data_IF_635579564824
#
_entry.id   IF_635579564824
#
_cell.length_a   1.000
_cell.length_b   1.000
_cell.length_c   1.000
_cell.angle_alpha   90.00
_cell.angle_beta   90.00
_cell.angle_gamma   90.00
#
_symmetry.space_group_name_H-M   'P 1'
#
loop_
_entity.id
_entity.type
_entity.pdbx_description
1 polymer ?
#
# COMPACT_ATOMS: atom_id res chain seq x y z
N UNK A 1 -18.54 -29.50 71.34
CA UNK A 1 -16.94 -28.87 70.72
C UNK A 1 -17.29 -29.98 69.38
N UNK A 2 -17.78 -29.02 68.28
CA UNK A 2 -18.08 -30.01 66.86
C UNK A 2 -16.62 -29.55 66.35
N UNK A 3 -15.95 -30.34 65.73
CA UNK A 3 -14.75 -30.55 65.30
C UNK A 3 -15.49 -29.86 63.80
N UNK A 4 -14.91 -28.98 63.26
CA UNK A 4 -14.97 -28.23 61.74
C UNK A 4 -13.79 -29.53 60.87
N UNK A 5 -15.05 -30.40 60.49
CA UNK A 5 -14.35 -30.92 59.32
C UNK A 5 -14.48 -30.06 58.39
N UNK A 6 -12.52 -30.04 57.99
CA UNK A 6 -11.77 -29.53 56.92
C UNK A 6 -12.67 -29.66 55.46
N UNK A 7 -13.09 -28.79 54.53
CA UNK A 7 -13.65 -28.81 53.46
C UNK A 7 -12.80 -29.05 52.30
N UNK A 8 -10.84 -29.39 52.86
CA UNK A 8 -10.39 -30.08 51.94
C UNK A 8 -9.87 -31.56 52.22
N UNK A 9 -9.27 -32.52 51.13
CA UNK A 9 -9.01 -33.60 51.73
C UNK A 9 -7.54 -33.54 52.31
N UNK A 10 -7.06 -34.24 53.50
CA UNK A 10 -6.25 -34.61 54.27
C UNK A 10 -4.70 -34.84 53.39
N UNK A 11 -5.02 -35.96 52.01
CA UNK A 11 -4.08 -36.50 51.38
C UNK A 11 -3.58 -35.49 50.66
N UNK A 12 -1.84 -36.08 50.73
CA UNK A 12 -1.12 -35.09 50.16
C UNK A 12 -1.38 -34.65 48.20
N UNK A 13 -1.66 -36.15 47.69
CA UNK A 13 -2.08 -36.05 46.47
C UNK A 13 -3.36 -35.50 45.88
N UNK A 14 -4.30 -35.55 46.88
CA UNK A 14 -5.30 -35.16 46.52
C UNK A 14 -5.65 -33.39 46.41
N UNK A 15 -4.69 -33.12 47.55
CA UNK A 15 -3.86 -31.88 47.50
C UNK A 15 -3.85 -31.46 46.26
N UNK A 16 -2.87 -32.17 45.57
CA UNK A 16 -1.45 -31.58 44.59
C UNK A 16 -3.18 -31.41 43.22
N UNK A 17 -3.41 -32.79 43.08
CA UNK A 17 -4.79 -32.60 41.69
C UNK A 17 -5.35 -31.31 42.05
N UNK A 18 -5.80 -30.64 43.12
CA UNK A 18 -6.60 -29.92 43.39
C UNK A 18 -5.79 -28.73 43.09
N UNK A 19 -4.66 -28.44 43.72
CA UNK A 19 -3.57 -27.43 43.26
C UNK A 19 -4.03 -27.10 41.31
N UNK A 20 -3.36 -28.96 40.64
CA UNK A 20 -3.82 -28.70 39.44
C UNK A 20 -4.22 -28.18 38.39
N UNK A 21 -5.87 -28.76 39.29
CA UNK A 21 -6.74 -28.18 38.62
C UNK A 21 -7.28 -26.46 39.10
N UNK A 22 -7.05 -26.04 40.26
CA UNK A 22 -6.42 -24.74 40.10
C UNK A 22 -6.15 -23.49 39.38
N UNK A 23 -4.71 -24.13 39.36
CA UNK A 23 -3.94 -23.59 38.17
C UNK A 23 -4.09 -23.85 37.09
N UNK A 24 -4.58 -24.53 36.25
CA UNK A 24 -5.44 -24.93 34.97
C UNK A 24 -6.63 -23.79 34.56
N UNK A 25 -7.68 -23.70 35.52
CA UNK A 25 -8.58 -22.76 35.43
C UNK A 25 -7.38 -21.43 35.59
N UNK A 26 -6.85 -20.84 36.69
CA UNK A 26 -6.25 -19.78 36.28
C UNK A 26 -6.10 -19.13 35.52
N UNK A 27 -4.54 -20.46 34.35
CA UNK A 27 -4.34 -20.05 32.67
C UNK A 27 -5.38 -19.96 31.75
N UNK A 28 -6.23 -20.73 32.28
CA UNK A 28 -7.89 -20.69 31.86
C UNK A 28 -8.33 -19.11 31.45
N UNK A 29 -8.50 -18.49 32.81
CA UNK A 29 -9.14 -17.60 33.14
C UNK A 29 -7.98 -16.37 31.95
N UNK A 30 -6.54 -16.94 32.37
CA UNK A 30 -5.77 -15.68 32.04
C UNK A 30 -5.79 -15.33 30.33
N UNK A 31 -5.73 -16.63 29.71
CA UNK A 31 -6.33 -16.53 28.11
C UNK A 31 -7.43 -16.32 28.13
N UNK A 32 -8.59 -16.84 28.00
CA UNK A 32 -9.88 -15.87 27.55
C UNK A 32 -9.63 -14.03 28.20
N UNK A 33 -8.81 -13.44 29.34
CA UNK A 33 -8.62 -12.63 29.54
C UNK A 33 -8.38 -11.59 28.41
N UNK A 34 -6.44 -12.00 27.81
CA UNK A 34 -6.10 -11.58 27.18
C UNK A 34 -6.62 -12.35 25.84
N UNK A 35 -7.51 -12.93 25.34
CA UNK A 35 -8.39 -12.46 23.95
C UNK A 35 -9.31 -11.50 24.13
N UNK A 36 -10.20 -11.33 25.47
CA UNK A 36 -11.32 -9.91 25.11
C UNK A 36 -10.39 -8.93 25.23
N UNK A 37 -9.46 -8.81 26.00
CA UNK A 37 -8.27 -7.62 26.12
C UNK A 37 -8.06 -7.12 24.38
N UNK A 38 -7.99 -8.20 23.67
CA UNK A 38 -7.24 -7.93 22.04
C UNK A 38 -8.71 -7.76 21.50
N UNK A 39 -9.55 -8.39 21.23
CA UNK A 39 -11.08 -7.96 20.96
C UNK A 39 -11.24 -6.94 21.10
N UNK A 40 -11.48 -6.31 22.74
CA UNK A 40 -12.07 -5.17 22.78
C UNK A 40 -10.86 -3.89 22.45
N UNK A 41 -9.81 -3.79 22.22
CA UNK A 41 -8.36 -3.34 21.27
C UNK A 41 -8.79 -3.11 20.16
N UNK A 42 -9.63 -4.11 19.33
CA UNK A 42 -9.64 -4.08 17.72
C UNK A 42 -11.17 -3.56 17.33
N UNK A 43 -12.04 -3.85 18.50
CA UNK A 43 -13.23 -3.43 18.74
C UNK A 43 -13.01 -1.68 18.64
N UNK A 44 -12.13 -0.90 19.88
CA UNK A 44 -12.14 0.69 19.46
C UNK A 44 -10.88 0.95 18.43
N UNK A 45 -10.19 0.57 17.72
CA UNK A 45 -9.62 1.18 16.55
C UNK A 45 -10.39 1.46 15.59
N UNK A 46 -11.20 -0.42 15.32
CA UNK A 46 -12.61 0.34 14.74
C UNK A 46 -13.24 1.22 14.16
N UNK A 47 -13.87 1.75 15.97
CA UNK A 47 -14.76 2.65 16.18
C UNK A 47 -13.77 4.00 16.06
N UNK A 48 -12.56 4.25 16.29
CA UNK A 48 -11.96 5.36 16.18
C UNK A 48 -11.47 5.89 14.73
N UNK A 49 -11.37 4.53 13.94
CA UNK A 49 -10.90 4.50 12.75
C UNK A 49 -12.46 4.64 11.75
N UNK A 50 -13.71 4.44 12.29
CA UNK A 50 -14.83 5.08 11.82
C UNK A 50 -15.51 6.20 11.72
N UNK A 51 -14.68 6.76 13.07
CA UNK A 51 -14.81 7.93 13.49
C UNK A 51 -14.14 8.99 12.58
N UNK A 52 -13.12 9.06 12.14
CA UNK A 52 -11.93 9.64 11.47
C UNK A 52 -12.41 9.57 9.95
N UNK A 53 -12.87 8.49 9.54
CA UNK A 53 -13.47 8.53 8.11
C UNK A 53 -14.71 9.39 8.22
N UNK A 54 -15.65 9.25 9.10
CA UNK A 54 -17.13 10.27 9.34
C UNK A 54 -16.44 11.61 9.56
N UNK A 55 -15.68 11.68 10.10
CA UNK A 55 -14.77 13.62 10.27
C UNK A 55 -14.28 14.03 8.75
N UNK A 56 -13.70 13.17 8.07
CA UNK A 56 -13.00 13.35 6.66
C UNK A 56 -14.33 13.06 5.68
N UNK A 57 -15.37 12.64 5.53
CA UNK A 57 -16.36 12.71 4.65
C UNK A 57 -16.75 13.79 4.99
N UNK A 58 -17.47 14.48 6.51
CA UNK A 58 -17.94 15.64 6.89
C UNK A 58 -17.02 16.66 5.95
N UNK A 59 -15.82 16.70 6.34
CA UNK A 59 -14.76 17.85 5.77
C UNK A 59 -14.64 18.14 4.14
N UNK A 60 -14.74 16.61 3.64
CA UNK A 60 -14.96 16.61 2.12
C UNK A 60 -16.55 17.25 1.58
N UNK A 61 -17.31 16.63 1.89
CA UNK A 61 -18.61 17.31 1.61
C UNK A 61 -19.20 18.92 2.02
N UNK A 62 -18.56 19.28 3.28
CA UNK A 62 -18.33 21.07 3.53
C UNK A 62 -17.78 21.87 1.97
N UNK A 63 -15.91 21.38 1.89
CA UNK A 63 -15.95 21.49 0.54
C UNK A 63 -16.08 21.88 -0.86
N UNK A 64 -16.90 20.39 -1.30
CA UNK A 64 -17.95 20.35 -2.35
C UNK A 64 -18.52 21.53 -2.26
N UNK A 65 -19.89 21.68 -0.87
CA UNK A 65 -20.97 22.60 -0.53
C UNK A 65 -20.39 23.96 -0.91
N UNK A 66 -18.93 24.14 -0.56
CA UNK A 66 -18.55 25.91 -1.15
C UNK A 66 -18.32 25.78 -2.22
N UNK A 67 -17.71 24.79 -2.93
CA UNK A 67 -17.76 24.74 -4.57
C UNK A 67 -18.79 25.45 -5.12
N UNK A 68 -19.78 24.43 -4.89
CA UNK A 68 -21.27 24.48 -5.12
C UNK A 68 -21.75 25.74 -5.32
N UNK A 69 -21.87 26.29 -3.91
CA UNK A 69 -22.40 27.61 -3.73
C UNK A 69 -22.47 28.73 -3.35
N UNK A 70 -21.15 28.78 -3.80
CA UNK A 70 -20.27 29.81 -3.41
C UNK A 70 -19.64 30.01 -2.27
N UNK A 71 -18.87 31.39 -2.21
CA UNK A 71 -17.95 31.53 -0.97
C UNK A 71 -19.05 32.69 -0.14
N UNK A 72 -20.49 32.80 -0.29
CA UNK A 72 -21.39 33.58 0.50
C UNK A 72 -21.45 33.43 2.24
N UNK A 73 -20.41 32.95 2.77
CA UNK A 73 -20.23 32.70 4.16
C UNK A 73 -18.66 32.49 4.44
N UNK A 74 -18.44 33.46 5.25
CA UNK A 74 -17.30 33.77 6.17
C UNK A 74 -17.08 33.22 7.00
N UNK A 75 -18.11 32.38 7.34
CA UNK A 75 -18.39 31.51 8.38
C UNK A 75 -17.95 29.93 7.67
N UNK A 76 -18.38 29.83 6.76
CA UNK A 76 -17.42 28.64 6.15
C UNK A 76 -16.03 28.26 5.94
N UNK A 77 -15.45 28.97 6.28
CA UNK A 77 -13.97 29.11 6.25
C UNK A 77 -13.26 28.86 7.53
N UNK A 78 -13.87 29.37 8.70
CA UNK A 78 -13.60 28.71 10.07
C UNK A 78 -14.28 27.44 10.11
N UNK A 79 -15.68 26.79 9.35
CA UNK A 79 -15.72 25.97 9.90
C UNK A 79 -14.90 24.37 9.05
N UNK A 80 -14.09 25.02 7.91
CA UNK A 80 -13.66 24.32 7.21
C UNK A 80 -12.30 23.71 8.15
N UNK A 81 -11.25 25.13 8.54
CA UNK A 81 -10.78 24.95 9.36
C UNK A 81 -10.83 24.52 10.80
N UNK A 82 -11.82 24.23 11.55
CA UNK A 82 -12.42 23.34 12.76
C UNK A 82 -12.35 21.65 12.61
N UNK A 83 -13.00 21.64 11.00
CA UNK A 83 -13.16 20.11 10.63
C UNK A 83 -11.54 19.24 10.09
N UNK A 84 -10.97 20.73 9.66
CA UNK A 84 -9.74 20.14 9.37
C UNK A 84 -8.78 19.62 10.70
N UNK A 85 -8.82 20.83 11.68
CA UNK A 85 -8.41 19.94 13.37
C UNK A 85 -8.89 19.16 14.09
N UNK A 86 -10.46 19.15 13.63
CA UNK A 86 -10.97 17.51 14.33
C UNK A 86 -10.74 16.23 13.55
N UNK A 87 -10.25 16.45 12.25
CA UNK A 87 -9.93 14.82 11.42
C UNK A 87 -8.73 15.06 12.17
N UNK A 88 -7.81 16.06 12.18
CA UNK A 88 -5.98 15.38 12.56
C UNK A 88 -6.40 15.26 13.98
N UNK A 89 -6.92 15.32 15.07
CA UNK A 89 -7.16 14.46 16.51
C UNK A 89 -7.32 13.13 15.94
N UNK A 90 -8.52 13.27 15.26
CA UNK A 90 -9.32 11.82 15.35
C UNK A 90 -8.16 10.75 14.32
N UNK A 91 -7.60 11.19 13.32
CA UNK A 91 -6.35 10.18 12.55
C UNK A 91 -5.75 9.79 13.62
N UNK A 92 -4.96 10.73 14.56
CA UNK A 92 -4.00 10.70 15.25
C UNK A 92 -4.18 9.92 16.42
N UNK A 93 -5.66 9.45 17.02
CA UNK A 93 -6.61 9.19 17.90
C UNK A 93 -6.71 7.57 17.24
N UNK A 94 -6.80 7.21 16.14
CA UNK A 94 -7.27 5.97 15.11
C UNK A 94 -6.03 5.29 15.16
N UNK A 95 -5.10 6.20 14.74
CA UNK A 95 -3.54 5.40 14.98
C UNK A 95 -2.43 4.63 16.11
N UNK A 96 -3.28 5.46 17.22
CA UNK A 96 -2.74 5.06 18.45
C UNK A 96 -3.66 4.22 18.85
N UNK A 97 -5.00 3.69 18.56
CA UNK A 97 -5.84 2.31 18.96
C UNK A 97 -5.62 1.46 18.09
N UNK A 98 -5.21 1.84 17.12
CA UNK A 98 -4.41 0.56 15.91
C UNK A 98 -3.25 -0.06 16.27
N UNK A 99 -2.25 1.06 16.93
CA UNK A 99 -0.96 0.32 16.91
C UNK A 99 -1.42 -0.16 18.78
N UNK A 100 -1.88 -0.08 19.47
CA UNK A 100 -2.65 -0.89 21.03
C UNK A 100 -3.38 -2.06 20.20
N UNK A 101 -4.46 -2.35 19.28
CA UNK A 101 -4.83 -3.44 18.89
C UNK A 101 -4.20 -4.20 18.23
N UNK A 102 -2.73 -3.94 17.26
CA UNK A 102 -1.39 -4.47 16.60
C UNK A 102 -1.13 -5.17 18.16
N UNK A 103 -0.87 -4.22 18.98
CA UNK A 103 0.52 -4.84 20.50
C UNK A 103 -0.84 -6.01 21.13
N UNK A 104 -2.16 -6.05 21.22
CA UNK A 104 -2.88 -6.97 21.84
C UNK A 104 -3.32 -8.08 21.20
N UNK A 105 -3.07 -8.31 19.86
CA UNK A 105 -3.40 -8.95 19.16
C UNK A 105 -2.39 -9.72 18.67
N UNK A 106 -0.93 -9.33 18.97
CA UNK A 106 0.45 -9.77 19.06
C UNK A 106 0.91 -10.88 20.26
N UNK A 107 -0.25 -10.16 21.21
CA UNK A 107 -0.20 -10.98 22.78
C UNK A 107 -0.90 -12.73 22.44
N UNK A 108 -2.07 -12.84 21.73
CA UNK A 108 -2.67 -13.79 20.72
C UNK A 108 -2.78 -14.50 20.21
N UNK A 109 -1.79 -14.07 18.99
CA UNK A 109 -1.75 -14.65 17.95
C UNK A 109 -0.37 -14.66 16.98
N UNK A 110 -0.03 -16.35 16.99
CA UNK A 110 1.32 -16.44 16.80
C UNK A 110 1.64 -17.11 15.55
N UNK A 111 0.83 -16.27 14.63
CA UNK A 111 1.33 -16.31 12.92
C UNK A 111 1.63 -14.36 12.51
N UNK A 112 2.79 -14.43 11.88
CA UNK A 112 3.04 -13.52 11.09
C UNK A 112 2.09 -12.55 10.06
N UNK A 113 1.25 -11.82 10.13
CA UNK A 113 0.77 -11.60 8.96
C UNK A 113 1.26 -10.84 7.78
N UNK A 114 1.10 -11.96 6.88
CA UNK A 114 1.55 -11.90 5.11
C UNK A 114 1.63 -10.58 4.53
N UNK A 115 2.46 -9.33 4.59
CA UNK A 115 2.27 -8.35 3.63
C UNK A 115 2.69 -8.88 2.27
N UNK A 116 1.62 -8.68 1.00
CA UNK A 116 1.41 -8.72 -0.18
C UNK A 116 2.17 -7.75 -0.92
N UNK A 117 3.02 -8.28 -0.83
CA UNK A 117 4.21 -7.19 -2.41
C UNK A 117 3.70 -7.05 -3.67
N UNK A 118 3.60 -5.90 -3.56
CA UNK A 118 2.79 -5.24 -5.28
C UNK A 118 3.89 -6.06 -5.82
N UNK A 119 3.47 -6.73 -7.35
CA UNK A 119 4.19 -7.20 -8.73
C UNK A 119 4.78 -6.66 -9.44
N UNK A 120 6.31 -6.22 -9.06
CA UNK A 120 6.95 -5.25 -9.40
C UNK A 120 7.51 -6.78 -11.11
N UNK A 121 7.92 -5.33 -12.05
CA UNK A 121 8.41 -6.27 -13.36
C UNK A 121 9.32 -6.75 -13.57
N UNK A 122 9.75 -8.23 -13.57
CA UNK A 122 11.15 -9.19 -13.15
C UNK A 122 11.50 -8.12 -14.76
N UNK A 123 13.12 -8.09 -15.00
CA UNK A 123 13.97 -7.84 -15.92
C UNK A 123 14.25 -9.10 -16.41
N UNK A 124 13.88 -9.43 -18.39
CA UNK A 124 14.72 -10.28 -18.88
C UNK A 124 15.49 -11.13 -18.82
N UNK A 125 15.60 -12.45 -18.62
CA UNK A 125 16.67 -13.10 -18.53
C UNK A 125 17.67 -12.93 -19.44
N UNK A 126 18.99 -12.95 -18.83
CA UNK A 126 20.52 -12.77 -19.45
C UNK A 126 20.95 -13.54 -20.34
N UNK A 127 20.26 -14.67 -20.73
CA UNK A 127 20.46 -15.57 -21.55
C UNK A 127 19.98 -15.40 -23.03
N UNK A 128 19.43 -14.98 -23.14
CA UNK A 128 18.10 -14.38 -24.23
C UNK A 128 19.10 -13.53 -25.24
N UNK A 129 18.92 -13.49 -26.10
CA UNK A 129 20.01 -12.66 -27.15
C UNK A 129 19.30 -10.97 -27.76
N UNK A 130 20.00 -10.53 -27.24
CA UNK A 130 19.55 -8.66 -27.33
C UNK A 130 20.15 -8.33 -28.33
N UNK A 131 19.08 -7.59 -29.18
CA UNK A 131 19.21 -6.56 -30.60
C UNK A 131 19.10 -5.25 -30.00
N UNK A 132 20.23 -4.48 -30.03
CA UNK A 132 20.10 -2.82 -30.04
C UNK A 132 19.52 -2.19 -30.92
N UNK A 133 18.29 -1.38 -31.21
CA UNK A 133 17.46 -0.79 -32.50
C UNK A 133 17.92 0.65 -31.79
N UNK A 134 18.61 1.82 -32.34
CA UNK A 134 18.43 3.20 -32.13
C UNK A 134 18.05 4.03 -33.08
N UNK A 135 16.60 4.39 -32.50
CA UNK A 135 15.80 5.33 -33.19
C UNK A 135 16.26 6.62 -33.16
N UNK A 136 17.40 7.08 -33.75
CA UNK A 136 18.16 8.33 -33.40
C UNK A 136 16.79 9.25 -33.50
N UNK A 137 17.23 10.75 -33.21
CA UNK A 137 16.78 12.18 -33.54
C UNK A 137 16.99 12.13 -34.84
N UNK A 138 15.50 12.81 -35.15
CA UNK A 138 15.79 13.04 -37.21
C UNK A 138 16.32 14.36 -37.14
N UNK A 139 16.74 14.63 -38.67
CA UNK A 139 17.90 15.86 -38.49
C UNK A 139 17.55 17.20 -38.45
N UNK A 140 16.01 17.61 -38.48
CA UNK A 140 15.27 18.97 -38.62
C UNK A 140 13.95 18.17 -37.40
N UNK A 141 13.97 19.42 -36.95
CA UNK A 141 12.48 19.56 -35.86
C UNK A 141 11.64 19.52 -36.46
N UNK A 142 10.46 18.31 -35.69
CA UNK A 142 8.93 18.45 -36.96
C UNK A 142 8.19 19.53 -35.94
N UNK A 143 8.30 20.16 -35.03
CA UNK A 143 8.11 21.58 -34.97
C UNK A 143 8.17 23.00 -35.78
N UNK A 144 9.49 23.15 -35.47
CA UNK A 144 9.63 24.17 -36.56
C UNK A 144 10.65 24.23 -37.59
N UNK A 145 11.13 23.04 -38.57
CA UNK A 145 12.23 23.08 -38.76
C UNK A 145 13.47 22.89 -39.03
N UNK A 146 14.06 23.49 -37.68
CA UNK A 146 15.44 23.62 -37.35
C UNK A 146 16.36 22.92 -37.37
N UNK A 147 17.40 22.77 -37.53
CA UNK A 147 18.47 21.79 -37.78
C UNK A 147 19.29 21.74 -36.26
N UNK A 148 19.11 22.51 -35.62
CA UNK A 148 19.55 23.22 -33.97
C UNK A 148 19.06 22.06 -32.77
N UNK A 149 19.01 20.74 -32.98
CA UNK A 149 19.21 19.51 -32.57
C UNK A 149 20.23 19.52 -31.10
N UNK A 150 19.72 19.26 -30.02
CA UNK A 150 20.67 19.01 -28.85
C UNK A 150 19.97 17.44 -27.87
N UNK A 151 20.61 16.53 -28.19
CA UNK A 151 20.14 15.71 -27.48
C UNK A 151 20.35 15.15 -26.03
N UNK A 152 19.07 15.46 -25.67
CA UNK A 152 18.71 15.11 -24.12
C UNK A 152 18.91 13.89 -23.04
N UNK A 153 18.78 12.86 -23.62
CA UNK A 153 18.95 11.39 -22.97
C UNK A 153 18.34 10.55 -24.00
N UNK A 154 18.20 8.90 -23.39
CA UNK A 154 17.56 8.29 -24.09
C UNK A 154 16.81 7.20 -22.96
N UNK A 155 15.40 6.88 -23.90
CA UNK A 155 14.61 5.81 -23.07
C UNK A 155 14.98 4.18 -23.99
N UNK A 156 15.25 3.34 -23.35
CA UNK A 156 15.66 1.89 -23.58
C UNK A 156 14.07 1.40 -23.10
N UNK A 157 13.51 0.87 -24.46
CA UNK A 157 11.93 -0.33 -23.80
C UNK A 157 12.86 -1.87 -24.38
N UNK A 158 12.85 -2.73 -24.06
CA UNK A 158 13.11 -4.33 -23.72
C UNK A 158 11.59 -4.42 -24.31
N UNK A 159 11.75 -5.54 -25.81
CA UNK A 159 10.28 -6.01 -26.29
C UNK A 159 10.84 -7.34 -26.51
N UNK A 160 10.27 -8.02 -25.98
CA UNK A 160 10.43 -9.45 -26.54
C UNK A 160 9.29 -10.16 -27.74
N UNK A 161 10.57 -10.81 -28.64
CA UNK A 161 9.99 -11.29 -30.39
C UNK A 161 10.34 -12.82 -30.24
N UNK A 162 9.60 -13.36 -31.10
CA UNK A 162 9.88 -14.81 -31.26
C UNK A 162 10.69 -14.66 -32.66
N UNK A 163 11.76 -15.79 -32.99
CA UNK A 163 12.40 -15.69 -34.02
C UNK A 163 11.81 -17.59 -34.13
N UNK A 164 11.71 -18.42 -35.10
CA UNK A 164 11.50 -19.83 -35.41
C UNK A 164 12.73 -20.31 -34.79
N UNK A 165 12.20 -21.17 -33.71
CA UNK A 165 12.62 -22.07 -32.70
C UNK A 165 13.71 -21.35 -31.21
N UNK A 166 13.71 -19.89 -31.58
CA UNK A 166 14.35 -18.83 -30.36
C UNK A 166 13.51 -17.68 -29.96
N UNK A 167 13.97 -17.27 -28.93
CA UNK A 167 13.03 -15.96 -28.76
C UNK A 167 14.51 -15.08 -28.77
N UNK A 168 13.80 -13.57 -28.91
CA UNK A 168 14.87 -12.45 -28.75
C UNK A 168 14.54 -11.19 -27.80
N UNK A 169 15.42 -10.64 -27.21
CA UNK A 169 14.63 -9.15 -26.72
C UNK A 169 15.33 -7.59 -27.70
N UNK A 170 14.40 -6.80 -28.24
CA UNK A 170 15.16 -6.01 -28.93
C UNK A 170 15.07 -5.07 -27.39
N UNK A 171 16.14 -4.28 -27.26
CA UNK A 171 16.16 -3.27 -26.85
C UNK A 171 16.10 -1.73 -27.77
N UNK A 172 14.43 -1.54 -27.98
CA UNK A 172 14.39 -0.04 -28.72
C UNK A 172 14.61 1.44 -27.71
N UNK A 173 15.79 1.95 -28.71
CA UNK A 173 16.70 2.90 -27.73
C UNK A 173 15.99 4.20 -28.71
N UNK A 174 14.88 4.96 -27.86
CA UNK A 174 14.24 6.14 -28.30
C UNK A 174 15.28 7.28 -27.94
N UNK A 175 15.71 8.27 -28.86
CA UNK A 175 16.92 9.35 -28.26
C UNK A 175 15.39 10.28 -28.29
N UNK A 176 15.78 11.40 -26.75
CA UNK A 176 15.00 12.52 -26.69
C UNK A 176 15.78 13.21 -27.02
N UNK A 177 15.34 14.38 -27.84
CA UNK A 177 16.03 15.68 -28.04
C UNK A 177 15.41 17.16 -27.98
N UNK A 178 16.08 18.03 -27.53
CA UNK A 178 15.61 19.43 -27.42
C UNK A 178 15.87 20.40 -28.50
N UNK A 179 14.73 20.89 -29.11
CA UNK A 179 15.06 21.91 -30.36
C UNK A 179 15.66 23.55 -29.45
N UNK A 180 16.75 23.78 -30.44
CA UNK A 180 16.82 25.15 -29.47
C UNK A 180 16.54 26.46 -29.83
N UNK A 181 15.96 26.27 -31.30
CA UNK A 181 14.80 27.41 -31.52
C UNK A 181 13.53 27.67 -31.46
N UNK A 182 12.86 26.58 -31.02
CA UNK A 182 11.67 26.38 -30.29
C UNK A 182 11.46 25.82 -28.65
N UNK A 183 12.27 25.40 -27.93
CA UNK A 183 12.40 24.68 -26.86
C UNK A 183 11.88 23.43 -26.73
N UNK A 184 10.99 23.21 -27.96
CA UNK A 184 10.49 22.05 -27.88
C UNK A 184 11.23 20.92 -27.75
N UNK A 185 10.68 19.56 -26.45
CA UNK A 185 11.14 18.61 -26.67
C UNK A 185 10.47 17.46 -27.06
N UNK A 186 11.38 16.58 -27.85
CA UNK A 186 10.62 15.82 -28.86
C UNK A 186 11.18 14.12 -28.34
N UNK A 187 10.52 13.08 -28.73
CA UNK A 187 10.79 11.97 -29.19
C UNK A 187 10.39 10.81 -29.95
N UNK A 188 10.57 10.07 -30.37
CA UNK A 188 10.22 9.20 -31.50
C UNK A 188 8.74 8.04 -30.64
N UNK A 189 8.08 7.51 -31.54
CA UNK A 189 7.16 6.99 -30.92
C UNK A 189 7.51 5.74 -29.92
N UNK A 190 6.54 5.18 -29.34
CA UNK A 190 6.90 4.07 -28.79
C UNK A 190 6.76 3.06 -29.50
N UNK A 191 7.57 1.67 -29.41
CA UNK A 191 7.57 0.70 -30.13
C UNK A 191 5.76 -0.12 -29.98
N UNK A 192 5.49 -0.36 -30.98
CA UNK A 192 3.86 -1.45 -30.25
C UNK A 192 4.21 -2.65 -29.82
N UNK A 193 3.19 -2.76 -29.33
CA UNK A 193 3.26 -3.86 -28.44
C UNK A 193 1.67 -4.68 -28.31
N UNK A 194 1.36 -6.09 -29.23
CA UNK A 194 0.51 -6.84 -29.29
C UNK A 194 -0.67 -6.74 -28.02
N UNK A 195 0.14 -6.41 -26.84
CA UNK A 195 -0.68 -7.04 -25.14
C UNK A 195 -0.80 -5.10 -24.62
N UNK A 196 -1.88 -4.62 -24.95
CA UNK A 196 -1.78 -3.80 -24.39
C UNK A 196 -1.46 -3.44 -22.68
N UNK A 197 -0.27 -2.33 -22.90
CA UNK A 197 0.80 -2.55 -20.88
C UNK A 197 1.46 -3.24 -21.41
N UNK A 198 1.59 -4.59 -21.77
CA UNK A 198 2.59 -5.46 -22.30
C UNK A 198 4.00 -5.34 -22.50
N UNK A 199 4.87 -6.21 -23.13
CA UNK A 199 5.95 -6.63 -23.48
C UNK A 199 6.37 -7.55 -24.69
N UNK A 200 5.73 -7.64 -25.41
CA UNK A 200 5.43 -8.21 -26.84
C UNK A 200 4.91 -8.30 -27.83
N UNK A 201 6.06 -7.95 -28.36
CA UNK A 201 6.68 -7.45 -29.87
C UNK A 201 5.75 -7.90 -30.96
N UNK A 202 5.42 -7.23 -32.07
CA UNK A 202 4.53 -7.82 -33.18
C UNK A 202 4.58 -9.51 -33.69
N UNK A 203 6.04 -9.58 -33.62
CA UNK A 203 6.66 -10.93 -34.11
C UNK A 203 6.05 -12.01 -32.62
N UNK A 204 5.62 -11.78 -31.93
CA UNK A 204 5.00 -12.65 -30.69
C UNK A 204 4.11 -13.56 -31.04
N UNK A 205 3.08 -13.12 -31.46
CA UNK A 205 1.56 -14.11 -32.11
C UNK A 205 2.14 -14.69 -33.50
#
# INVERSE_FOLDING_TARGET
MEAAISPYPDDVDALKALLVKALQKADEAEQRAALVEAELANAQALASATEAMIAHLKLQNAKLRREQYGASAERTERLLAQFELELEDLEADAAEDELAARAAAAKTTTISAFERKKPVRKPFPDHLPRERVVIGAPCSCPACGSDRLSKLGEDVTETLEVVPRSWKVIQTVREKFACRDCEKITQPPAPFHVTPRGWAGPSFL
#
